data_IF_014318541365
#
_entry.id   IF_014318541365
#
_cell.length_a   1.000
_cell.length_b   1.000
_cell.length_c   1.000
_cell.angle_alpha   90.00
_cell.angle_beta   90.00
_cell.angle_gamma   90.00
#
_symmetry.space_group_name_H-M   'P 1'
#
loop_
_entity.id
_entity.type
_entity.pdbx_description
1 polymer ?
#
# COMPACT_ATOMS: atom_id res chain seq x y z
N UNK A 1 -17.71 -8.79 12.79
CA UNK A 1 -16.10 -8.62 12.07
C UNK A 1 -16.41 -7.60 10.93
N UNK A 2 -15.21 -6.64 10.86
CA UNK A 2 -15.43 -5.99 10.13
C UNK A 2 -15.21 -5.91 8.56
N UNK A 3 -16.58 -5.07 7.96
CA UNK A 3 -17.28 -5.96 6.94
C UNK A 3 -15.97 -4.90 5.61
N UNK A 4 -16.69 -5.12 4.25
CA UNK A 4 -15.81 -4.20 3.48
C UNK A 4 -15.60 -2.83 3.63
N UNK A 5 -17.03 -2.15 3.45
CA UNK A 5 -17.08 -0.76 3.28
C UNK A 5 -16.21 -0.37 4.90
N UNK A 6 -15.97 -1.19 6.18
CA UNK A 6 -15.22 -0.17 6.96
C UNK A 6 -13.94 -0.64 6.79
N UNK A 7 -13.48 -1.22 5.53
CA UNK A 7 -11.74 -1.41 5.40
C UNK A 7 -11.97 -0.34 4.35
N UNK A 8 -12.86 -0.05 3.57
CA UNK A 8 -13.06 0.84 2.57
C UNK A 8 -12.42 2.38 2.91
N UNK A 9 -13.49 2.85 3.65
CA UNK A 9 -13.57 3.45 5.02
C UNK A 9 -12.47 4.04 5.55
N UNK A 10 -11.69 3.10 6.12
CA UNK A 10 -10.22 2.92 6.35
C UNK A 10 -9.40 3.42 5.45
N UNK A 11 -9.62 3.09 4.62
CA UNK A 11 -8.68 3.59 3.70
C UNK A 11 -8.66 4.71 3.20
N UNK A 12 -9.98 5.34 2.94
CA UNK A 12 -10.32 7.12 2.43
C UNK A 12 -9.39 7.82 3.68
N UNK A 13 -9.70 6.92 5.13
CA UNK A 13 -9.23 7.56 5.83
C UNK A 13 -7.67 8.08 5.91
N UNK A 14 -6.65 7.13 5.59
CA UNK A 14 -5.61 7.09 5.51
C UNK A 14 -5.21 7.55 4.40
N UNK A 15 -5.93 7.66 3.43
CA UNK A 15 -5.50 8.67 2.24
C UNK A 15 -5.92 10.48 2.56
N UNK A 16 -6.38 10.31 3.33
CA UNK A 16 -6.65 11.93 3.76
C UNK A 16 -5.74 12.18 4.99
N UNK A 17 -5.29 11.35 5.52
CA UNK A 17 -4.03 11.33 6.59
C UNK A 17 -2.62 11.75 5.39
N UNK A 18 -2.28 10.83 4.55
CA UNK A 18 -1.70 11.27 3.55
C UNK A 18 -1.54 12.26 3.00
N UNK A 19 -2.73 13.09 2.39
CA UNK A 19 -2.64 14.37 1.72
C UNK A 19 -2.13 15.54 2.85
N UNK A 20 -2.98 15.31 3.82
CA UNK A 20 -2.62 16.08 5.06
C UNK A 20 -1.01 16.78 5.15
N UNK A 21 -0.63 15.58 5.61
CA UNK A 21 0.68 15.26 6.02
C UNK A 21 1.80 15.50 5.16
N UNK A 22 1.17 15.56 3.58
CA UNK A 22 2.05 15.54 2.41
C UNK A 22 2.19 17.11 2.37
N UNK A 23 0.80 17.58 2.26
CA UNK A 23 0.73 19.54 1.97
C UNK A 23 0.88 19.94 2.79
N UNK A 24 0.97 19.27 4.00
CA UNK A 24 1.67 20.94 5.10
C UNK A 24 3.25 20.58 5.19
N UNK A 25 4.08 19.53 4.90
CA UNK A 25 5.51 19.16 4.67
C UNK A 25 6.09 18.24 3.69
N UNK A 26 5.98 18.81 2.63
CA UNK A 26 6.01 17.30 1.28
C UNK A 26 7.52 16.72 1.60
N UNK A 27 8.55 17.65 2.05
CA UNK A 27 9.78 17.33 2.43
C UNK A 27 9.87 16.12 3.38
N UNK A 28 8.81 16.53 4.75
CA UNK A 28 9.36 16.40 6.07
C UNK A 28 8.14 14.99 6.18
N UNK A 29 8.56 14.21 7.17
CA UNK A 29 8.23 12.77 7.31
C UNK A 29 7.68 12.01 6.59
N UNK A 30 8.44 11.36 5.14
CA UNK A 30 8.66 10.68 4.69
C UNK A 30 8.61 9.19 4.71
N UNK A 31 8.79 8.66 6.04
CA UNK A 31 9.19 7.14 6.71
C UNK A 31 6.79 7.49 7.15
N UNK A 32 6.34 8.67 7.45
CA UNK A 32 5.24 8.46 7.63
C UNK A 32 4.21 8.37 6.07
N UNK A 33 5.08 9.29 5.45
CA UNK A 33 4.28 9.07 4.17
C UNK A 33 4.32 7.84 3.60
N UNK A 34 5.18 7.50 3.24
CA UNK A 34 5.49 6.14 2.78
C UNK A 34 5.32 4.66 4.06
N UNK A 35 4.77 5.09 5.02
CA UNK A 35 3.78 3.94 5.96
C UNK A 35 2.29 4.20 5.72
N UNK A 36 1.94 5.60 5.54
CA UNK A 36 0.64 5.77 4.99
C UNK A 36 0.25 4.92 3.80
N UNK A 37 0.63 5.15 2.92
CA UNK A 37 0.87 4.43 1.28
C UNK A 37 0.40 2.68 1.80
N UNK A 38 1.58 2.28 2.82
CA UNK A 38 1.10 0.60 3.01
C UNK A 38 0.25 0.88 3.93
N UNK A 39 -0.43 1.27 4.87
CA UNK A 39 -1.69 1.20 5.38
C UNK A 39 -2.88 1.49 5.06
N UNK A 40 -3.18 2.37 3.77
CA UNK A 40 -3.68 2.18 3.01
C UNK A 40 -3.91 1.00 2.37
N UNK A 41 -3.05 0.05 1.38
CA UNK A 41 -3.02 -1.09 0.81
C UNK A 41 -3.43 -2.20 1.69
N UNK A 42 -3.10 -1.95 2.78
CA UNK A 42 -3.24 -3.28 3.87
C UNK A 42 -5.30 -3.05 4.10
N UNK A 43 -5.86 -1.83 3.88
CA UNK A 43 -6.84 -1.55 4.08
C UNK A 43 -8.11 -2.12 2.77
N UNK A 44 -7.44 -2.22 1.87
CA UNK A 44 -7.40 -2.43 0.93
C UNK A 44 -7.63 -3.78 0.21
N UNK A 45 -6.41 -4.47 0.62
CA UNK A 45 -6.34 -5.48 0.63
C UNK A 45 -7.51 -6.38 1.72
N UNK A 46 -7.29 -6.03 2.28
CA UNK A 46 -8.47 -6.61 4.20
C UNK A 46 -9.97 -6.32 3.71
N UNK A 47 -10.45 -5.21 2.56
CA UNK A 47 -11.42 -5.00 1.95
C UNK A 47 -12.11 -6.21 1.21
N UNK A 48 -10.83 -6.35 0.10
CA UNK A 48 -10.81 -7.32 -0.90
C UNK A 48 -11.12 -9.23 0.15
N UNK A 49 -9.71 -9.61 0.84
CA UNK A 49 -10.48 -10.57 1.60
C UNK A 49 -11.86 -10.72 2.63
N UNK A 50 -12.12 -9.56 2.72
CA UNK A 50 -13.72 -9.72 3.49
C UNK A 50 -14.60 -10.05 3.04
N UNK A 51 -14.58 -9.68 1.05
CA UNK A 51 -15.42 -9.79 -0.20
C UNK A 51 -15.30 -11.61 0.08
N UNK A 52 -14.63 -12.15 0.62
CA UNK A 52 -14.17 -14.12 0.68
C UNK A 52 -14.35 -14.31 1.86
N UNK A 53 -15.25 -14.03 2.85
CA UNK A 53 -15.30 -14.32 4.29
C UNK A 53 -14.03 -14.37 4.83
N UNK A 54 -12.80 -13.73 5.16
CA UNK A 54 -11.52 -13.89 5.28
C UNK A 54 -11.15 -13.21 6.53
N UNK A 55 -10.35 -13.40 7.26
CA UNK A 55 -10.15 -12.21 8.26
C UNK A 55 -8.52 -13.00 8.61
N UNK A 56 -7.52 -12.02 8.51
CA UNK A 56 -6.28 -12.57 9.36
C UNK A 56 -5.47 -11.34 9.90
N UNK A 57 -4.73 -11.64 11.17
CA UNK A 57 -4.26 -10.79 12.05
C UNK A 57 -2.70 -10.32 11.98
N UNK A 58 -1.90 -11.52 11.14
CA UNK A 58 -0.92 -11.04 10.59
C UNK A 58 -0.64 -11.31 9.46
N UNK A 59 0.58 -10.19 8.81
CA UNK A 59 0.69 -9.84 7.52
C UNK A 59 1.28 -11.22 6.61
N UNK A 60 1.69 -12.22 6.87
CA UNK A 60 2.04 -13.25 6.75
C UNK A 60 1.15 -13.72 5.83
N UNK A 61 0.05 -14.20 7.39
CA UNK A 61 -1.12 -14.84 6.62
C UNK A 61 -1.96 -14.30 5.33
N UNK A 62 -2.52 -12.70 5.16
CA UNK A 62 -2.62 -11.89 4.37
C UNK A 62 -1.87 -12.06 3.24
N UNK A 63 -0.62 -12.26 2.93
CA UNK A 63 0.39 -12.16 2.15
C UNK A 63 0.18 -13.48 1.30
N UNK A 64 -0.16 -14.70 2.25
CA UNK A 64 -0.45 -16.16 1.54
C UNK A 64 -1.42 -16.24 1.01
N UNK A 65 -2.63 -15.52 1.70
CA UNK A 65 -3.96 -15.69 1.28
C UNK A 65 -4.05 -14.67 0.12
N UNK A 66 -3.80 -14.02 -0.16
CA UNK A 66 -3.70 -13.05 -1.72
C UNK A 66 -2.58 -13.75 -3.07
N UNK A 67 -1.42 -14.24 -2.73
CA UNK A 67 -0.27 -14.78 -3.02
C UNK A 67 -1.23 -15.50 -4.51
N UNK A 68 -0.67 -15.24 -5.80
CA UNK A 68 -0.75 -15.71 -6.94
C UNK A 68 -0.79 -17.23 -7.14
N UNK A 69 0.60 -17.60 -6.57
CA UNK A 69 1.33 -18.67 -6.66
C UNK A 69 1.12 -19.78 -6.02
N UNK A 70 -0.39 -19.67 -4.65
CA UNK A 70 -0.54 -20.32 -3.55
C UNK A 70 -1.96 -21.25 -4.35
N UNK A 71 -1.67 -22.43 -4.20
CA UNK A 71 -3.12 -23.35 -4.68
C UNK A 71 -4.25 -23.03 -3.67
N UNK A 72 -4.23 -22.56 -2.62
CA UNK A 72 -5.07 -22.02 -2.23
C UNK A 72 -5.57 -21.25 -1.86
N UNK A 73 -5.44 -19.69 -2.29
CA UNK A 73 -6.01 -18.36 -2.53
C UNK A 73 -6.39 -18.56 -4.12
N UNK A 74 -5.64 -19.56 -5.18
CA UNK A 74 -6.81 -19.23 -5.97
C UNK A 74 -7.31 -20.19 -6.13
N UNK A 75 -7.56 -21.54 -5.20
CA UNK A 75 -9.01 -21.93 -5.36
C UNK A 75 -9.80 -21.13 -4.66
N UNK A 76 -9.74 -20.60 -3.97
CA UNK A 76 -10.85 -19.75 -3.05
C UNK A 76 -10.54 -18.23 -4.11
N UNK A 77 -10.60 -18.40 -4.80
CA UNK A 77 -10.58 -16.89 -5.74
C UNK A 77 -10.20 -15.52 -4.85
N UNK A 78 -9.58 -15.67 -3.52
CA UNK A 78 -8.52 -14.23 -2.89
C UNK A 78 -7.15 -13.95 -4.20
N UNK A 79 -6.61 -14.62 -4.80
CA UNK A 79 -5.68 -14.60 -5.51
C UNK A 79 -5.88 -13.13 -5.75
N UNK A 80 -4.68 -12.66 -5.88
CA UNK A 80 -4.13 -11.12 -6.61
C UNK A 80 -3.58 -11.59 -7.53
N UNK A 81 -3.79 -10.65 -8.98
CA UNK A 81 -2.55 -10.85 -10.47
C UNK A 81 -1.22 -10.40 -9.64
N UNK A 82 -0.34 -10.53 -10.40
CA UNK A 82 1.06 -10.51 -10.07
C UNK A 82 1.53 -9.52 -9.88
N UNK A 83 1.00 -8.50 -10.63
CA UNK A 83 1.43 -7.14 -10.68
C UNK A 83 0.92 -6.32 -9.04
N UNK A 84 -0.49 -7.15 -9.18
CA UNK A 84 -1.15 -6.07 -7.86
C UNK A 84 -0.69 -6.87 -6.25
N UNK A 85 -0.45 -7.93 -6.55
CA UNK A 85 0.50 -9.34 -5.47
C UNK A 85 2.39 -8.40 -4.94
N UNK A 86 2.78 -8.17 -6.04
CA UNK A 86 4.15 -8.03 -5.82
C UNK A 86 4.00 -6.18 -5.50
N UNK A 87 3.26 -5.04 -6.03
CA UNK A 87 2.72 -4.04 -4.86
C UNK A 87 2.42 -3.87 -4.38
N UNK A 88 1.70 -4.74 -3.51
CA UNK A 88 1.61 -4.95 -1.99
C UNK A 88 2.92 -5.67 -1.41
N UNK A 89 3.85 -6.62 -1.89
CA UNK A 89 4.53 -7.07 -0.98
C UNK A 89 5.42 -6.01 -1.10
N UNK A 90 5.87 -4.69 -2.01
CA UNK A 90 6.69 -3.78 -2.14
C UNK A 90 6.58 -2.39 -0.91
N UNK A 91 5.17 -2.74 -1.38
CA UNK A 91 4.93 -1.52 -0.26
C UNK A 91 5.09 -1.76 1.40
N UNK A 92 5.11 -3.55 1.78
CA UNK A 92 5.28 -3.82 2.88
C UNK A 92 6.61 -3.93 3.17
N UNK A 93 7.39 -4.18 2.50
CA UNK A 93 8.77 -3.80 2.58
C UNK A 93 9.36 -2.22 3.15
N UNK A 94 8.76 -1.10 2.00
CA UNK A 94 8.75 -0.37 2.00
C UNK A 94 8.68 0.43 3.61
N UNK A 95 7.47 0.64 3.53
CA UNK A 95 6.69 0.86 5.21
C UNK A 95 7.60 -0.17 6.22
N UNK A 96 8.31 -1.52 6.59
CA UNK A 96 8.98 -2.16 7.31
C UNK A 96 10.56 -1.29 7.39
N UNK A 97 11.16 -1.05 6.05
CA UNK A 97 12.32 -0.25 6.25
C UNK A 97 11.83 1.54 6.60
N UNK A 98 11.53 1.84 6.74
CA UNK A 98 10.64 3.69 6.86
C UNK A 98 10.07 3.28 8.71
N UNK A 99 9.98 2.41 9.19
CA UNK A 99 9.50 1.79 10.70
C UNK A 99 10.69 1.32 11.28
N UNK A 100 11.71 0.61 10.73
CA UNK A 100 13.26 -0.02 11.49
C UNK A 100 14.45 0.01 11.32
N UNK A 101 14.06 1.07 9.81
CA UNK A 101 15.54 1.53 9.72
C UNK A 101 15.94 0.29 9.08
N UNK A 102 15.59 -0.78 8.18
CA UNK A 102 16.24 -1.45 7.90
C UNK A 102 16.49 -1.76 5.81
N UNK A 103 17.08 -2.61 5.39
CA UNK A 103 17.23 -2.88 4.01
C UNK A 103 15.62 -2.98 3.95
N UNK A 104 15.27 -2.87 2.59
CA UNK A 104 13.97 -3.15 2.43
C UNK A 104 14.34 -4.41 1.61
N UNK A 105 15.30 -5.05 0.97
CA UNK A 105 15.70 -6.21 0.38
C UNK A 105 16.67 -7.03 1.27
N UNK A 106 16.21 -6.83 2.47
CA UNK A 106 16.85 -7.85 3.44
C UNK A 106 15.75 -8.23 4.32
N UNK A 107 15.37 -9.77 4.03
CA UNK A 107 14.28 -10.12 5.32
C UNK A 107 15.30 -10.32 6.95
N UNK A 108 16.68 -10.08 6.97
CA UNK A 108 17.19 -10.05 8.34
C UNK A 108 17.71 -9.11 8.99
N UNK A 109 16.96 -9.55 10.27
CA UNK A 109 16.99 -8.62 11.39
C UNK A 109 18.30 -7.78 12.12
N UNK A 110 19.35 -8.62 11.77
CA UNK A 110 20.85 -8.96 11.69
C UNK A 110 21.99 -7.98 11.62
N UNK A 111 21.11 -6.75 10.47
CA UNK A 111 22.70 -5.82 9.91
C UNK A 111 22.43 -4.84 11.04
N UNK A 112 23.79 -4.74 11.02
CA UNK A 112 24.01 -3.01 11.92
C UNK A 112 23.63 -1.78 11.05
N UNK A 113 23.42 -1.89 9.57
CA UNK A 113 23.09 -0.75 9.37
C UNK A 113 22.25 -0.19 8.91
N UNK A 114 22.08 1.49 9.79
CA UNK A 114 20.63 2.08 9.38
C UNK A 114 20.71 2.50 8.01
N UNK A 115 18.74 2.58 7.72
CA UNK A 115 18.49 2.51 6.49
C UNK A 115 17.42 3.87 6.46
N UNK A 116 17.55 4.76 5.82
CA UNK A 116 16.85 6.09 6.41
C UNK A 116 15.92 5.90 5.33
N UNK A 117 14.42 6.67 5.08
CA UNK A 117 13.79 7.21 3.72
C UNK A 117 13.99 7.98 3.75
N UNK A 118 13.45 7.91 2.17
CA UNK A 118 14.23 9.13 1.13
C UNK A 118 12.98 9.66 0.16
N UNK A 119 12.83 10.82 -0.64
CA UNK A 119 11.68 10.96 -1.62
C UNK A 119 11.77 9.69 -2.26
N UNK A 120 13.01 9.13 -2.54
CA UNK A 120 13.18 7.97 -4.02
C UNK A 120 11.95 7.02 -3.77
N UNK A 121 11.83 6.79 -1.97
CA UNK A 121 11.30 5.43 -1.78
C UNK A 121 9.78 6.20 -1.62
N UNK A 122 9.66 7.24 -1.57
CA UNK A 122 7.97 7.79 -1.26
C UNK A 122 7.68 7.64 -2.49
N UNK A 123 8.11 7.94 -3.58
CA UNK A 123 7.93 8.02 -5.38
C UNK A 123 7.91 6.17 -5.61
N UNK A 124 8.71 5.32 -5.25
CA UNK A 124 8.42 4.17 -5.45
C UNK A 124 7.18 3.61 -4.87
N UNK A 125 6.57 4.09 -3.19
CA UNK A 125 5.38 3.81 -2.48
C UNK A 125 4.11 4.38 -3.04
N UNK A 126 4.30 5.18 -3.74
CA UNK A 126 3.27 6.44 -4.45
C UNK A 126 2.94 5.07 -6.25
N UNK A 127 4.00 4.77 -6.58
CA UNK A 127 3.87 4.02 -7.86
C UNK A 127 3.02 2.78 -7.46
N UNK A 128 3.39 2.09 -6.21
CA UNK A 128 2.76 0.74 -5.93
C UNK A 128 1.01 1.07 -5.40
N UNK A 129 1.00 1.81 -4.59
CA UNK A 129 -0.21 2.52 -4.40
C UNK A 129 -1.42 2.97 -5.47
N UNK A 130 -0.60 3.39 -6.27
CA UNK A 130 -1.06 3.50 -7.47
C UNK A 130 -2.14 2.44 -7.98
N UNK A 131 -0.97 1.89 -8.43
CA UNK A 131 -1.27 0.05 -8.99
C UNK A 131 -2.18 -0.32 -8.10
N UNK A 132 -2.02 -0.45 -6.90
CA UNK A 132 -3.34 -1.37 -6.12
C UNK A 132 -4.91 -0.51 -6.23
N UNK A 133 -4.89 0.87 -6.22
CA UNK A 133 -6.23 1.63 -6.66
C UNK A 133 -6.94 1.97 -7.85
N UNK A 134 -5.93 1.42 -8.76
CA UNK A 134 -6.40 1.74 -10.38
C UNK A 134 -7.30 0.16 -9.90
N UNK A 135 -6.65 -0.85 -9.50
CA UNK A 135 -7.05 -2.32 -9.14
C UNK A 135 -8.58 -2.87 -8.42
N UNK A 136 -8.66 -1.79 -7.45
CA UNK A 136 -9.60 -1.69 -6.43
C UNK A 136 -10.45 -1.35 -7.05
N UNK A 137 -10.23 0.19 -7.21
CA UNK A 137 -11.43 0.73 -7.63
C UNK A 137 -12.38 0.18 -9.38
N UNK A 138 -11.44 -0.87 -9.88
CA UNK A 138 -12.06 -1.33 -10.90
C UNK A 138 -12.64 -2.58 -10.60
N UNK A 139 -11.69 -3.56 -9.87
CA UNK A 139 -12.37 -4.88 -9.98
C UNK A 139 -13.69 -4.81 -8.43
N UNK A 140 -13.04 -4.15 -7.62
CA UNK A 140 -13.95 -3.65 -6.11
C UNK A 140 -15.16 -2.73 -5.72
N UNK A 141 -15.07 -1.64 -7.22
CA UNK A 141 -15.93 -0.37 -6.81
C UNK A 141 -15.97 0.50 -6.08
N UNK A 142 -14.85 0.80 -4.89
CA UNK A 142 -14.04 1.29 -4.24
C UNK A 142 -14.18 2.79 -3.98
N UNK A 143 -14.73 3.40 -5.45
CA UNK A 143 -14.44 4.75 -5.30
C UNK A 143 -13.52 5.31 -4.69
N UNK A 144 -12.32 5.59 -5.05
CA UNK A 144 -11.15 6.10 -4.56
C UNK A 144 -11.28 7.32 -4.98
N UNK A 145 -10.79 8.74 -4.73
CA UNK A 145 -10.82 9.28 -5.56
C UNK A 145 -9.55 9.81 -5.78
N UNK A 146 -9.06 10.48 -7.16
CA UNK A 146 -7.43 10.57 -6.75
C UNK A 146 -7.04 11.21 -5.94
N UNK A 147 -6.09 11.04 -5.09
CA UNK A 147 -5.04 11.67 -4.09
C UNK A 147 -4.75 12.88 -4.73
N UNK A 148 -4.58 13.98 -4.21
CA UNK A 148 -3.60 15.28 -4.15
C UNK A 148 -2.41 15.17 -2.98
N UNK A 149 -1.43 15.05 -4.71
CA UNK A 149 0.15 14.40 -3.31
C UNK A 149 1.22 15.69 -4.46
N UNK A 150 2.07 16.23 -3.27
CA UNK A 150 3.27 17.28 -3.71
C UNK A 150 4.34 15.97 -4.05
N UNK A 151 4.97 16.06 -5.09
CA UNK A 151 6.50 14.98 -5.38
C UNK A 151 6.72 15.21 -6.56
N UNK A 152 8.37 15.83 -6.42
CA UNK A 152 9.20 16.87 -7.45
C UNK A 152 9.55 15.42 -8.45
N UNK A 153 9.85 14.08 -7.90
CA UNK A 153 10.11 13.29 -9.01
C UNK A 153 9.30 12.35 -10.02
N UNK A 154 7.99 12.63 -9.74
CA UNK A 154 6.88 12.54 -10.47
C UNK A 154 5.94 13.25 -11.31
N UNK A 155 5.83 13.17 -12.62
CA UNK A 155 6.03 13.79 -13.46
C UNK A 155 4.04 13.79 -13.51
N UNK A 156 3.53 15.08 -14.29
CA UNK A 156 2.15 15.62 -13.80
C UNK A 156 1.36 14.19 -14.61
N UNK A 157 0.02 13.61 -14.49
CA UNK A 157 -0.61 12.55 -15.10
C UNK A 157 0.30 11.78 -15.46
N UNK A 158 1.13 11.12 -14.89
CA UNK A 158 2.42 9.30 -14.81
C UNK A 158 1.26 8.97 -13.89
N UNK A 159 0.79 8.99 -13.02
CA UNK A 159 0.06 8.27 -12.47
C UNK A 159 -1.53 8.54 -12.27
N UNK A 160 -2.41 7.61 -12.95
CA UNK A 160 -4.20 7.60 -12.84
C UNK A 160 -5.01 8.12 -11.58
N UNK A 161 -4.50 7.88 -10.50
CA UNK A 161 -5.03 8.12 -9.03
C UNK A 161 -4.02 8.99 -8.18
N UNK A 162 -3.02 9.15 -8.92
CA UNK A 162 -2.57 10.09 -7.81
C UNK A 162 -1.98 11.64 -8.36
N UNK A 163 -2.91 12.73 -8.30
CA UNK A 163 -3.13 13.92 -8.55
C UNK A 163 -1.60 14.69 -8.22
N UNK A 164 -0.52 14.95 -9.26
CA UNK A 164 0.73 15.38 -9.03
C UNK A 164 0.50 17.00 -8.64
N UNK A 165 0.32 18.08 -7.18
CA UNK A 165 -0.12 19.13 -7.41
C UNK A 165 1.37 20.22 -7.67
#
# INVERSE_FOLDING_TARGET
MPQFLDHVNQAKHNISFLENINSSNPAGYIDWQVTSCYYVAVRLINAHLANHDMQYRTHVDVKDAINPHSASSIRQGSALEQTEYLAYVKLQSLSRRSRYLVNEKDDNLNEQKVFLTYDVHFEKALRHLNTLIIYFNKKLGTRINPLKIKCSTIKKEELSFIAIQ
#
